data_IF_378021967091
#
_entry.id   IF_378021967091
#
_cell.length_a   1.000
_cell.length_b   1.000
_cell.length_c   1.000
_cell.angle_alpha   90.00
_cell.angle_beta   90.00
_cell.angle_gamma   90.00
#
_symmetry.space_group_name_H-M   'P 1'
#
loop_
_entity.id
_entity.type
_entity.pdbx_description
1 polymer ?
#
# COMPACT_ATOMS: atom_id res chain seq x y z
N UNK A 1 -8.55 19.04 21.56
CA UNK A 1 -7.91 18.12 20.91
C UNK A 1 -9.40 17.80 20.47
N UNK A 2 -9.19 17.71 19.00
CA UNK A 2 -10.21 17.33 17.97
C UNK A 2 -9.62 15.85 17.85
N UNK A 3 -10.19 14.93 18.27
CA UNK A 3 -9.96 13.47 17.93
C UNK A 3 -10.47 13.39 16.43
N UNK A 4 -9.28 13.25 15.46
CA UNK A 4 -10.13 12.47 14.53
C UNK A 4 -11.32 12.14 14.20
N UNK A 5 -12.26 11.55 14.16
CA UNK A 5 -13.23 10.43 14.32
C UNK A 5 -12.04 9.41 13.61
N UNK A 6 -12.21 8.28 14.50
CA UNK A 6 -11.66 6.79 14.55
C UNK A 6 -11.82 6.39 12.97
N UNK A 7 -13.33 6.56 12.71
CA UNK A 7 -14.01 6.11 11.00
C UNK A 7 -13.08 7.08 10.02
N UNK A 8 -12.72 7.97 10.28
CA UNK A 8 -11.83 8.96 9.11
C UNK A 8 -10.25 8.49 9.33
N UNK A 9 -9.63 8.32 9.90
CA UNK A 9 -8.43 7.65 10.56
C UNK A 9 -8.30 6.12 9.20
N UNK A 10 -9.63 5.56 9.88
CA UNK A 10 -9.61 3.95 9.65
C UNK A 10 -9.65 4.25 7.83
N UNK A 11 -10.35 5.23 7.16
CA UNK A 11 -10.98 5.27 5.64
C UNK A 11 -9.73 5.75 4.98
N UNK A 12 -8.70 6.70 5.58
CA UNK A 12 -7.69 6.89 5.11
C UNK A 12 -6.50 5.42 4.90
N UNK A 13 -6.57 5.34 5.78
CA UNK A 13 -5.54 4.17 5.95
C UNK A 13 -6.10 2.89 4.88
N UNK A 14 -7.07 2.92 5.12
CA UNK A 14 -7.90 1.76 3.69
C UNK A 14 -7.37 2.10 2.63
N UNK A 15 -7.29 3.65 2.04
CA UNK A 15 -7.10 4.40 1.00
C UNK A 15 -5.78 3.96 0.58
N UNK A 16 -4.88 4.18 1.44
CA UNK A 16 -3.35 3.97 1.38
C UNK A 16 -3.05 2.19 0.87
N UNK A 17 -4.06 1.23 1.61
CA UNK A 17 -3.73 0.00 1.65
C UNK A 17 -4.03 -0.75 0.36
N UNK A 18 -4.90 0.24 -0.71
CA UNK A 18 -5.33 0.04 -1.57
C UNK A 18 -4.23 0.41 -2.80
N UNK A 19 -3.41 1.69 -2.14
CA UNK A 19 -2.47 2.34 -3.52
C UNK A 19 -1.47 1.10 -3.05
N UNK A 20 -1.03 0.69 -1.74
CA UNK A 20 0.02 -0.20 -1.54
C UNK A 20 -0.10 -1.73 -2.39
N UNK A 21 -1.93 -2.09 -2.50
CA UNK A 21 -1.67 -3.56 -2.73
C UNK A 21 -1.33 -3.66 -4.50
N UNK A 22 -2.04 -2.67 -5.23
CA UNK A 22 -1.81 -2.13 -6.54
C UNK A 22 -0.09 -2.59 -6.99
N UNK A 23 0.46 -1.56 -6.28
CA UNK A 23 1.89 -1.18 -6.35
C UNK A 23 3.10 -2.70 -6.21
N UNK A 24 2.25 -3.54 -5.32
CA UNK A 24 2.78 -4.49 -4.77
C UNK A 24 1.92 -5.96 -5.51
N UNK A 25 1.16 -5.61 -6.57
CA UNK A 25 0.70 -6.87 -7.40
C UNK A 25 1.35 -7.13 -8.39
N UNK A 26 1.78 -8.67 -8.47
CA UNK A 26 2.53 -8.98 -9.81
C UNK A 26 1.52 -9.19 -10.91
N UNK A 27 2.06 -8.45 -12.22
CA UNK A 27 1.48 -8.43 -13.67
C UNK A 27 1.08 -9.72 -14.36
N UNK A 28 1.95 -10.62 -13.69
CA UNK A 28 1.66 -12.47 -14.20
C UNK A 28 0.71 -12.81 -14.01
N UNK A 29 0.91 -12.80 -12.70
CA UNK A 29 -0.69 -13.62 -11.80
C UNK A 29 -1.78 -12.84 -11.12
N UNK A 30 -1.41 -11.52 -11.10
CA UNK A 30 -2.35 -10.50 -10.17
C UNK A 30 -3.13 -10.86 -8.83
N UNK A 31 -1.49 -11.49 -7.95
CA UNK A 31 -1.98 -11.68 -6.73
C UNK A 31 -0.48 -10.71 -5.96
N UNK A 32 -0.82 -10.37 -5.05
CA UNK A 32 0.48 -9.63 -4.22
C UNK A 32 1.83 -10.62 -4.47
N UNK A 33 3.13 -10.15 -4.53
CA UNK A 33 4.08 -10.75 -4.98
C UNK A 33 4.66 -11.61 -3.89
N UNK A 34 4.78 -13.15 -4.11
CA UNK A 34 5.28 -14.24 -3.82
C UNK A 34 6.81 -14.30 -4.17
N UNK A 35 7.84 -14.22 -3.19
CA UNK A 35 9.27 -14.03 -3.42
C UNK A 35 9.94 -13.45 -4.81
N UNK A 36 9.57 -12.30 -4.63
CA UNK A 36 9.67 -11.47 -5.93
C UNK A 36 10.84 -11.16 -6.40
N UNK A 37 11.37 -11.43 -7.75
CA UNK A 37 12.03 -11.12 -8.36
C UNK A 37 12.22 -10.25 -9.58
N UNK A 38 13.33 -9.37 -9.80
CA UNK A 38 13.27 -8.65 -10.60
C UNK A 38 14.26 -8.87 -12.09
N UNK A 39 13.88 -8.37 -12.86
CA UNK A 39 14.36 -8.64 -14.27
C UNK A 39 15.54 -7.59 -14.67
N UNK A 40 16.60 -7.72 -15.46
CA UNK A 40 17.13 -6.78 -15.94
C UNK A 40 16.28 -5.51 -16.59
N UNK A 41 15.58 -5.94 -17.26
CA UNK A 41 14.21 -4.62 -17.57
C UNK A 41 13.29 -4.08 -16.67
N UNK A 42 14.09 -4.15 -14.93
CA UNK A 42 13.43 -3.51 -13.97
C UNK A 42 12.09 -3.76 -13.52
N UNK A 43 11.26 -4.70 -14.29
CA UNK A 43 9.65 -5.51 -13.99
C UNK A 43 10.66 -6.87 -13.27
N UNK A 44 9.27 -6.66 -12.52
CA UNK A 44 9.33 -7.60 -11.12
C UNK A 44 8.04 -8.17 -11.07
N UNK A 45 8.75 -10.06 -10.99
CA UNK A 45 7.52 -11.11 -10.63
C UNK A 45 7.47 -11.84 -9.68
N UNK A 46 6.64 -12.82 -9.71
CA UNK A 46 6.79 -14.00 -8.17
C UNK A 46 7.82 -15.11 -9.28
N UNK A 47 8.91 -15.71 -8.17
CA UNK A 47 9.25 -16.71 -8.20
C UNK A 47 8.56 -17.59 -9.43
N UNK A 48 7.70 -18.22 -8.95
CA UNK A 48 6.95 -19.24 -9.69
C UNK A 48 6.18 -19.02 -11.08
N UNK A 49 6.30 -17.49 -10.93
CA UNK A 49 5.62 -16.81 -12.49
C UNK A 49 7.11 -16.97 -13.43
N UNK A 50 8.37 -16.64 -13.08
CA UNK A 50 9.29 -16.81 -13.62
C UNK A 50 9.55 -17.78 -14.25
N UNK A 51 9.39 -18.91 -12.99
CA UNK A 51 9.82 -20.74 -12.98
C UNK A 51 9.26 -21.33 -14.23
N UNK A 52 8.52 -20.56 -15.07
CA UNK A 52 7.82 -21.09 -16.15
C UNK A 52 8.40 -21.64 -17.46
N UNK A 53 9.68 -22.05 -17.43
CA UNK A 53 10.58 -21.99 -18.49
C UNK A 53 10.28 -21.07 -19.70
N UNK A 54 10.26 -19.44 -19.37
CA UNK A 54 9.95 -18.62 -20.22
C UNK A 54 11.61 -17.55 -19.94
N UNK A 55 11.72 -17.40 -21.51
CA UNK A 55 13.68 -16.22 -21.54
C UNK A 55 12.88 -14.91 -22.02
N UNK A 56 11.76 -14.80 -21.72
CA UNK A 56 11.65 -13.21 -22.06
C UNK A 56 10.29 -12.52 -20.68
N UNK A 57 10.38 -11.09 -20.71
CA UNK A 57 9.58 -10.57 -19.75
C UNK A 57 8.15 -10.48 -19.82
N UNK A 58 7.44 -11.23 -19.02
CA UNK A 58 6.66 -11.21 -18.64
C UNK A 58 4.66 -9.77 -18.56
N UNK A 59 5.96 -8.75 -18.80
CA UNK A 59 5.26 -7.88 -18.51
C UNK A 59 4.18 -7.35 -19.87
N UNK A 60 2.97 -6.71 -20.28
CA UNK A 60 2.74 -6.32 -21.24
C UNK A 60 3.66 -5.18 -21.75
N UNK A 61 3.27 -5.62 -23.05
CA UNK A 61 4.51 -4.60 -23.61
C UNK A 61 5.93 -4.53 -23.97
N UNK A 62 6.66 -5.36 -22.63
CA UNK A 62 8.06 -5.86 -22.45
C UNK A 62 8.12 -6.97 -22.76
N UNK A 63 9.38 -6.98 -23.78
CA UNK A 63 9.64 -7.98 -24.46
C UNK A 63 11.24 -8.31 -24.32
N UNK A 64 12.24 -7.99 -23.40
CA UNK A 64 13.39 -8.19 -22.80
C UNK A 64 13.79 -9.67 -22.29
N UNK A 65 14.72 -9.97 -23.06
CA UNK A 65 15.47 -11.52 -23.05
C UNK A 65 15.57 -11.25 -21.89
N UNK A 66 15.69 -12.27 -21.04
CA UNK A 66 16.69 -12.79 -19.51
C UNK A 66 16.99 -13.97 -20.37
N UNK A 67 17.99 -14.58 -18.71
CA UNK A 67 18.53 -15.71 -18.67
C UNK A 67 18.80 -16.49 -16.99
N UNK A 68 18.38 -17.73 -17.14
CA UNK A 68 18.10 -17.75 -15.44
C UNK A 68 19.00 -17.29 -14.56
N UNK A 69 20.27 -16.88 -14.71
CA UNK A 69 20.86 -16.05 -14.01
C UNK A 69 20.67 -14.55 -13.27
N UNK A 70 19.82 -13.76 -14.74
CA UNK A 70 19.58 -12.62 -14.36
C UNK A 70 18.70 -12.48 -13.13
N UNK A 71 17.24 -12.89 -13.25
CA UNK A 71 16.20 -12.64 -11.87
C UNK A 71 17.15 -12.23 -10.20
N UNK A 72 16.96 -11.07 -9.55
CA UNK A 72 17.83 -10.78 -8.89
C UNK A 72 16.29 -11.02 -7.54
N UNK A 73 16.50 -11.02 -6.50
CA UNK A 73 15.51 -10.89 -5.43
C UNK A 73 15.05 -9.51 -5.00
N UNK A 74 14.25 -9.14 -4.82
CA UNK A 74 13.77 -8.20 -4.34
C UNK A 74 13.09 -8.16 -3.25
N UNK A 75 14.36 -8.17 -2.26
CA UNK A 75 13.94 -8.35 -0.33
C UNK A 75 13.01 -7.19 -0.21
N UNK A 76 13.07 -6.01 0.13
CA UNK A 76 12.56 -4.90 0.19
C UNK A 76 10.70 -5.02 -0.20
N UNK A 77 11.21 -5.90 -0.96
CA UNK A 77 9.41 -5.62 -1.68
C UNK A 77 8.97 -6.75 -1.40
N UNK A 78 9.52 -7.98 -1.12
CA UNK A 78 9.06 -9.07 -0.06
C UNK A 78 8.69 -8.37 1.38
N UNK A 79 9.29 -7.91 1.86
CA UNK A 79 9.27 -7.03 3.57
C UNK A 79 8.43 -5.90 3.62
N UNK A 80 7.86 -5.48 2.12
CA UNK A 80 6.42 -4.84 2.32
C UNK A 80 5.11 -5.28 2.23
N UNK A 81 5.35 -6.07 1.13
CA UNK A 81 4.08 -7.20 0.68
C UNK A 81 3.95 -8.06 2.23
N UNK A 82 4.51 -8.41 3.10
CA UNK A 82 4.55 -8.44 4.23
C UNK A 82 3.64 -7.52 5.66
N UNK A 83 4.78 -6.71 5.56
CA UNK A 83 3.44 -5.16 6.21
C UNK A 83 2.34 -5.14 5.84
N UNK A 84 2.04 -5.10 4.53
CA UNK A 84 0.78 -4.69 3.87
C UNK A 84 0.25 -5.13 4.21
N UNK A 85 0.53 -7.13 4.41
CA UNK A 85 -0.71 -8.23 4.91
C UNK A 85 -0.97 -7.78 6.26
N UNK A 86 -0.20 -7.41 6.91
CA UNK A 86 0.02 -7.60 8.39
C UNK A 86 -1.13 -6.29 8.60
N UNK A 87 -0.63 -4.96 7.81
CA UNK A 87 -1.58 -4.03 8.49
C UNK A 87 -3.30 -3.96 8.01
N UNK A 88 -2.92 -4.74 7.15
CA UNK A 88 -4.53 -5.05 6.46
C UNK A 88 -5.40 -6.08 7.23
N UNK A 89 -5.25 -6.58 8.56
CA UNK A 89 -5.55 -7.99 8.97
C UNK A 89 -5.74 -6.38 10.73
N UNK A 90 -4.98 -5.72 11.07
CA UNK A 90 -5.10 -4.62 11.89
C UNK A 90 -6.24 -4.17 11.50
N UNK A 91 -6.19 -3.54 10.42
CA UNK A 91 -7.27 -2.37 10.05
C UNK A 91 -8.96 -3.49 10.37
N UNK A 92 -8.86 -4.49 9.97
CA UNK A 92 -9.91 -5.60 9.82
C UNK A 92 -10.37 -6.15 10.95
N UNK A 93 -9.01 -5.79 12.17
CA UNK A 93 -9.67 -5.97 13.45
C UNK A 93 -10.51 -5.09 14.38
N UNK A 94 -9.70 -4.21 13.88
CA UNK A 94 -10.47 -2.18 14.74
C UNK A 94 -11.49 -1.95 13.97
N UNK A 95 -11.64 -2.20 13.00
CA UNK A 95 -12.92 -2.23 12.25
C UNK A 95 -14.43 -3.61 12.73
N UNK A 96 -13.91 -4.72 13.08
CA UNK A 96 -14.72 -5.65 13.63
C UNK A 96 -15.10 -5.09 15.13
N UNK A 97 -14.16 -4.27 16.17
CA UNK A 97 -14.08 -4.33 17.29
C UNK A 97 -15.26 -2.75 17.75
N UNK A 98 -14.99 -2.29 16.32
CA UNK A 98 -15.74 -0.82 16.07
C UNK A 98 -17.37 -1.13 16.30
N UNK A 99 -17.91 -2.44 15.07
CA UNK A 99 -19.07 -2.96 15.20
C UNK A 99 -19.41 -3.41 16.67
N UNK A 100 -18.76 -4.07 17.46
CA UNK A 100 -19.29 -4.88 18.70
C UNK A 100 -19.51 -4.16 19.62
N UNK A 101 -19.56 -2.70 19.47
CA UNK A 101 -19.98 -1.86 20.76
C UNK A 101 -21.67 -1.41 20.56
N UNK A 102 -22.46 -1.59 19.37
CA UNK A 102 -23.73 -1.80 19.47
C UNK A 102 -25.36 -2.30 19.53
N UNK A 103 -24.11 -3.82 20.21
CA UNK A 103 -25.43 -4.65 20.56
C UNK A 103 -25.74 -5.27 22.05
N UNK A 104 -25.47 -4.34 23.12
CA UNK A 104 -25.35 -4.20 24.53
C UNK A 104 -26.44 -3.70 25.14
N UNK A 105 -27.61 -2.94 24.85
CA UNK A 105 -28.26 -2.43 25.07
C UNK A 105 -30.30 -3.23 25.39
N UNK A 106 -29.81 -3.47 26.47
CA UNK A 106 -31.13 -3.92 27.62
C UNK A 106 -30.28 -4.32 28.91
N UNK A 107 -30.28 -3.77 30.41
CA UNK A 107 -31.42 -2.66 31.01
C UNK A 107 -31.37 -1.82 31.92
N UNK A 108 -31.69 -1.20 32.71
CA UNK A 108 -31.92 -0.82 34.00
C UNK A 108 -31.20 0.44 34.12
N UNK A 109 -32.55 2.32 34.22
CA UNK A 109 -32.42 2.92 34.84
C UNK A 109 -31.25 3.78 35.74
N UNK A 110 -31.78 4.99 36.07
CA UNK A 110 -31.31 6.24 37.20
C UNK A 110 -30.08 6.57 37.29
N UNK A 111 -30.11 7.88 37.46
CA UNK A 111 -29.02 8.39 38.41
C UNK A 111 -28.36 10.04 37.98
N UNK A 112 -29.33 11.11 37.66
CA UNK A 112 -29.01 12.12 37.86
C UNK A 112 -27.75 12.69 38.50
N UNK A 113 -26.53 13.44 37.55
CA UNK A 113 -26.02 14.75 38.61
C UNK A 113 -24.48 15.09 37.08
N UNK A 114 -25.23 16.31 37.50
CA UNK A 114 -24.64 17.27 37.47
C UNK A 114 -23.39 17.67 36.74
N UNK A 115 -23.44 19.42 35.83
CA UNK A 115 -22.59 20.14 35.02
C UNK A 115 -21.52 20.33 35.66
N UNK A 116 -19.97 20.02 34.85
CA UNK A 116 -18.97 21.21 35.18
C UNK A 116 -18.93 21.66 34.15
N UNK A 117 -18.80 22.49 33.93
CA UNK A 117 -18.59 23.66 32.79
C UNK A 117 -16.57 24.24 33.22
N UNK A 118 -15.93 24.75 32.04
CA UNK A 118 -14.24 24.93 32.31
C UNK A 118 -14.35 25.26 30.64
N UNK A 119 -13.81 27.10 30.75
CA UNK A 119 -13.85 27.44 29.99
C UNK A 119 -12.03 27.65 29.18
N UNK A 120 -12.40 28.32 27.97
CA UNK A 120 -11.45 28.73 27.47
C UNK A 120 -10.11 28.52 27.43
N UNK A 121 -9.72 28.14 26.32
CA UNK A 121 -8.12 29.18 25.98
C UNK A 121 -8.13 28.73 23.96
N UNK A 122 -7.99 29.95 23.04
CA UNK A 122 -7.53 30.05 21.63
C UNK A 122 -6.53 28.65 21.51
N UNK A 123 -6.23 27.96 20.51
CA UNK A 123 -5.09 27.86 19.70
C UNK A 123 -5.13 27.50 17.95
N UNK A 124 -5.09 28.26 16.97
CA UNK A 124 -4.54 27.72 15.77
C UNK A 124 -4.07 26.65 15.55
N UNK A 125 -4.25 26.27 14.44
CA UNK A 125 -3.12 24.94 13.65
C UNK A 125 -3.06 23.56 13.96
N UNK A 126 -4.44 22.59 13.19
CA UNK A 126 -4.30 21.50 13.19
C UNK A 126 -4.47 21.19 11.85
N UNK A 127 -5.06 21.88 11.28
CA UNK A 127 -5.50 21.38 9.50
C UNK A 127 -3.74 21.01 8.82
N UNK A 128 -2.99 21.50 9.56
CA UNK A 128 -1.39 21.47 8.88
C UNK A 128 -0.97 19.48 8.99
N UNK A 129 -1.53 18.81 9.61
CA UNK A 129 -1.21 17.53 10.26
C UNK A 129 -1.32 16.67 9.22
N UNK A 130 -2.74 16.56 8.91
CA UNK A 130 -3.37 15.53 7.78
C UNK A 130 -2.94 16.17 6.33
N UNK A 131 -3.20 17.57 6.04
CA UNK A 131 -3.06 18.29 4.81
C UNK A 131 -1.12 17.49 4.37
N UNK A 132 -0.10 17.57 5.53
CA UNK A 132 1.25 17.03 5.73
C UNK A 132 1.33 15.78 5.28
N UNK A 133 0.38 14.95 6.08
CA UNK A 133 0.85 13.41 5.59
C UNK A 133 -0.35 13.08 4.12
N UNK A 134 -1.21 13.64 3.51
CA UNK A 134 -1.55 13.88 2.67
C UNK A 134 -1.03 14.53 1.32
N UNK A 135 -0.15 15.01 1.40
CA UNK A 135 1.33 15.46 0.78
C UNK A 135 1.93 14.38 0.59
N UNK A 136 2.62 13.99 1.63
CA UNK A 136 3.57 12.86 2.15
C UNK A 136 3.22 11.90 0.96
N UNK A 137 1.99 11.39 0.73
CA UNK A 137 1.45 9.89 -0.01
C UNK A 137 1.61 10.39 -1.58
N UNK A 138 0.97 11.96 -1.68
CA UNK A 138 0.80 12.07 -3.45
C UNK A 138 2.02 12.15 -3.67
N UNK A 139 2.65 12.69 -2.72
CA UNK A 139 4.59 12.80 -3.34
C UNK A 139 5.07 11.36 -3.35
N UNK A 140 4.66 10.70 -2.21
CA UNK A 140 5.32 9.10 -3.28
C UNK A 140 4.05 8.28 -4.19
N UNK A 141 3.12 9.23 -4.19
CA UNK A 141 2.45 8.50 -5.26
C UNK A 141 3.15 8.41 -6.58
N UNK A 142 3.40 10.21 -7.12
CA UNK A 142 3.71 10.91 -7.94
C UNK A 142 5.85 10.35 -8.30
N UNK A 143 6.12 9.78 -7.11
CA UNK A 143 7.44 9.35 -6.86
C UNK A 143 7.23 7.79 -7.93
N UNK A 144 6.23 7.00 -7.33
CA UNK A 144 5.85 5.67 -7.75
C UNK A 144 5.66 5.56 -9.23
N UNK A 145 4.49 7.21 -9.72
CA UNK A 145 4.39 7.23 -10.75
C UNK A 145 5.46 7.11 -12.05
N UNK A 146 6.67 8.02 -11.72
CA UNK A 146 7.92 7.98 -12.21
C UNK A 146 8.55 6.99 -12.36
N UNK A 147 9.09 6.72 -10.94
CA UNK A 147 9.51 5.21 -11.09
C UNK A 147 9.09 4.05 -11.83
N UNK A 148 7.90 3.74 -12.24
CA UNK A 148 7.02 2.99 -13.13
C UNK A 148 7.11 3.17 -14.51
N UNK A 149 6.86 4.92 -14.90
CA UNK A 149 7.36 5.44 -16.27
C UNK A 149 8.77 5.09 -17.05
N UNK A 150 9.74 5.18 -15.79
CA UNK A 150 11.20 4.81 -15.77
C UNK A 150 11.30 3.12 -16.32
N UNK A 151 10.72 2.46 -15.46
CA UNK A 151 10.44 1.29 -15.50
C UNK A 151 10.13 0.83 -17.07
N UNK A 152 8.86 1.36 -17.45
CA UNK A 152 8.44 1.03 -19.00
C UNK A 152 9.58 2.20 -20.22
N UNK A 153 9.99 2.86 -19.73
CA UNK A 153 11.30 3.62 -20.68
C UNK A 153 12.31 2.44 -20.86
N UNK A 154 13.03 2.32 -19.83
CA UNK A 154 14.25 1.28 -19.68
C UNK A 154 13.49 -0.04 -20.67
N UNK A 155 12.31 -0.84 -20.74
CA UNK A 155 11.67 -1.67 -21.00
C UNK A 155 11.75 -1.30 -22.41
N UNK A 156 11.23 0.00 -23.36
CA UNK A 156 11.70 0.34 -24.85
C UNK A 156 12.80 0.36 -25.40
N UNK A 157 13.83 0.65 -24.04
CA UNK A 157 15.45 0.90 -24.61
C UNK A 157 16.18 0.33 -24.40
N UNK A 158 16.12 -1.40 -24.70
CA UNK A 158 17.46 -2.46 -24.27
C UNK A 158 18.11 -2.53 -25.81
N UNK A 159 19.62 -2.97 -25.55
CA UNK A 159 20.03 -2.78 -26.93
C UNK A 159 19.91 -3.42 -28.52
N UNK A 160 20.37 -2.09 -29.43
CA UNK A 160 20.28 -2.93 -30.64
C UNK A 160 21.65 -3.67 -30.75
N UNK A 161 21.54 -4.94 -30.01
CA UNK A 161 22.27 -6.38 -30.45
C UNK A 161 22.25 -6.80 -31.87
N UNK A 162 22.45 -5.87 -32.79
CA UNK A 162 22.98 -6.79 -34.03
C UNK A 162 23.83 -5.91 -34.85
N UNK A 163 25.18 -6.52 -34.99
CA UNK A 163 25.75 -6.64 -36.15
C UNK A 163 26.45 -4.89 -36.61
#
# INVERSE_FOLDING_TARGET
>A
AVLMPRADVLAECERVLSVLRELLTCSACSRLYDEPLTLPCLHRFCRGCLDRGRSVCLHPGCRTPYFATDPRRATLLASLVEYVKELSKEIQHRRGAASSSADDAQDGAAGQAQLREVGDSENASDTGTTDALSQRVAQLEMRLRVHRDLIIANASGGPASSR
#
